data_IF_526829137442
#
_entry.id   IF_526829137442
#
_cell.length_a   1.000
_cell.length_b   1.000
_cell.length_c   1.000
_cell.angle_alpha   90.00
_cell.angle_beta   90.00
_cell.angle_gamma   90.00
#
_symmetry.space_group_name_H-M   'P 1'
#
loop_
_entity.id
_entity.type
_entity.pdbx_description
1 polymer ?
#
# COMPACT_ATOMS: atom_id res chain seq x y z
N UNK A 1 56.83 13.47 24.38
CA UNK A 1 55.20 13.55 24.24
C UNK A 1 54.86 13.97 22.67
N UNK A 2 53.72 12.51 22.73
CA UNK A 2 53.02 12.42 21.81
C UNK A 2 51.80 11.54 22.30
N UNK A 3 50.34 12.09 22.27
CA UNK A 3 49.35 10.97 23.03
C UNK A 3 48.82 10.53 21.80
N UNK A 4 48.62 9.40 21.78
CA UNK A 4 48.00 8.42 20.47
C UNK A 4 46.66 8.43 21.32
N UNK A 5 45.38 9.15 20.71
CA UNK A 5 44.65 8.75 21.53
C UNK A 5 43.84 7.54 20.64
N UNK A 6 43.42 6.16 21.06
CA UNK A 6 42.62 5.68 20.41
C UNK A 6 40.89 6.03 20.25
N UNK A 7 40.63 5.72 19.33
CA UNK A 7 39.22 5.89 18.75
C UNK A 7 38.60 4.62 18.30
N UNK A 8 38.46 3.57 18.41
CA UNK A 8 37.88 2.46 18.28
C UNK A 8 35.94 2.86 18.69
N UNK A 9 35.11 3.68 17.84
CA UNK A 9 33.95 3.17 17.74
C UNK A 9 33.09 3.50 16.47
N UNK A 10 32.46 2.29 16.08
CA UNK A 10 31.30 2.17 15.27
C UNK A 10 31.00 3.01 13.96
N UNK A 11 31.36 3.29 13.11
CA UNK A 11 30.26 3.61 12.45
C UNK A 11 29.13 3.54 12.07
N UNK A 12 28.55 3.02 12.41
CA UNK A 12 26.93 2.31 11.48
C UNK A 12 26.34 2.57 10.40
N UNK A 13 26.04 1.44 9.71
CA UNK A 13 25.66 1.19 8.45
C UNK A 13 24.81 2.54 8.30
N UNK A 14 25.01 3.05 7.13
CA UNK A 14 24.12 4.05 5.86
C UNK A 14 23.41 3.23 5.12
N UNK A 15 22.46 2.42 6.06
CA UNK A 15 21.26 1.72 5.31
C UNK A 15 20.33 2.69 4.91
N UNK A 16 20.21 3.40 4.29
CA UNK A 16 18.62 4.17 3.95
C UNK A 16 17.94 3.59 4.87
N UNK A 17 17.39 4.53 5.89
CA UNK A 17 16.50 4.06 7.17
C UNK A 17 14.98 4.40 5.65
N UNK A 18 14.82 3.48 5.70
CA UNK A 18 13.15 3.22 5.49
C UNK A 18 12.33 3.72 6.85
N UNK A 19 12.00 5.00 6.84
CA UNK A 19 11.44 5.63 7.60
C UNK A 19 9.81 4.65 7.18
N UNK A 20 9.65 3.94 8.08
CA UNK A 20 7.86 3.68 8.26
C UNK A 20 7.50 4.74 8.31
N UNK A 21 6.94 6.00 7.80
CA UNK A 21 6.43 7.16 8.16
C UNK A 21 5.15 6.34 7.58
N UNK A 22 4.10 6.49 8.64
CA UNK A 22 2.55 6.11 8.57
C UNK A 22 1.74 7.04 6.84
N UNK A 23 1.63 6.51 6.61
CA UNK A 23 0.87 7.62 5.36
C UNK A 23 0.01 8.07 5.85
N UNK A 24 -0.08 9.31 5.59
CA UNK A 24 -0.97 9.87 6.11
C UNK A 24 -2.67 10.41 5.05
N UNK A 25 -3.60 10.83 5.64
CA UNK A 25 -4.58 11.05 4.25
C UNK A 25 -4.36 11.16 3.07
N UNK A 26 -3.13 12.55 2.94
CA UNK A 26 -3.08 12.95 1.87
C UNK A 26 -2.18 11.91 1.03
N UNK A 27 -1.38 11.25 1.79
CA UNK A 27 -0.87 9.95 0.88
C UNK A 27 -1.01 8.99 0.40
N UNK A 28 -2.35 8.68 1.57
CA UNK A 28 -3.44 7.47 0.81
C UNK A 28 -4.09 8.43 0.08
N UNK A 29 -4.56 8.91 -0.36
CA UNK A 29 -5.19 9.57 -1.19
C UNK A 29 -4.43 9.74 -3.02
N UNK A 30 -3.35 10.30 -2.57
CA UNK A 30 -2.21 10.37 -3.86
C UNK A 30 -2.09 8.94 -4.67
N UNK A 31 -1.60 8.28 -3.36
CA UNK A 31 -1.10 6.63 -3.90
C UNK A 31 -2.15 6.17 -4.71
N UNK A 32 -3.77 6.12 -3.88
CA UNK A 32 -4.87 5.73 -4.83
C UNK A 32 -5.08 6.33 -6.38
N UNK A 33 -5.26 7.34 -5.97
CA UNK A 33 -5.20 8.71 -7.65
C UNK A 33 -4.35 8.08 -8.63
N UNK A 34 -3.38 7.95 -8.32
CA UNK A 34 -1.97 7.26 -9.11
C UNK A 34 -2.71 6.07 -9.83
N UNK A 35 -3.20 4.83 -9.21
CA UNK A 35 -3.39 3.73 -10.11
C UNK A 35 -4.43 4.24 -10.86
N UNK A 36 -5.18 5.00 -9.93
CA UNK A 36 -6.81 5.23 -11.18
C UNK A 36 -6.26 6.19 -12.60
N UNK A 37 -5.23 7.13 -12.28
CA UNK A 37 -4.79 7.34 -13.38
C UNK A 37 -3.70 6.27 -14.50
N UNK A 38 -3.36 5.69 -14.04
CA UNK A 38 -2.43 4.21 -15.46
C UNK A 38 -3.60 3.48 -15.22
N UNK A 39 -3.67 3.17 -17.04
CA UNK A 39 -4.90 1.76 -17.59
C UNK A 39 -4.32 0.95 -17.02
N UNK A 40 -3.09 0.55 -16.75
CA UNK A 40 -2.99 -0.78 -16.26
C UNK A 40 -3.11 -1.36 -14.68
N UNK A 41 -2.63 -0.34 -14.06
CA UNK A 41 -3.15 -0.39 -12.69
C UNK A 41 -4.33 -0.12 -12.27
N UNK A 42 -5.17 0.75 -13.07
CA UNK A 42 -6.66 0.73 -12.73
C UNK A 42 -7.18 -0.72 -13.35
N UNK A 43 -6.67 -0.99 -14.09
CA UNK A 43 -6.93 -2.67 -14.84
C UNK A 43 -6.98 -3.75 -13.95
N UNK A 44 -5.89 -4.07 -13.11
CA UNK A 44 -5.18 -4.74 -12.36
C UNK A 44 -5.79 -4.48 -11.11
N UNK A 45 -6.56 -3.49 -10.66
CA UNK A 45 -7.36 -3.14 -9.25
C UNK A 45 -8.76 -3.63 -9.91
N UNK A 46 -9.29 -3.64 -10.73
CA UNK A 46 -10.65 -4.14 -10.98
C UNK A 46 -10.79 -5.42 -11.42
N UNK A 47 -9.37 -6.41 -11.63
CA UNK A 47 -9.31 -7.62 -11.99
C UNK A 47 -9.04 -8.03 -10.09
N UNK A 48 -8.47 -7.02 -9.63
CA UNK A 48 -8.32 -7.49 -8.05
C UNK A 48 -9.74 -7.87 -7.45
N UNK A 49 -10.50 -6.51 -7.60
CA UNK A 49 -12.18 -6.32 -6.86
C UNK A 49 -12.75 -7.46 -7.40
N UNK A 50 -12.85 -8.21 -8.79
CA UNK A 50 -13.32 -8.85 -9.23
C UNK A 50 -13.36 -10.44 -8.48
N UNK A 51 -11.89 -10.38 -8.23
CA UNK A 51 -11.45 -11.93 -7.33
C UNK A 51 -11.95 -11.39 -6.49
N UNK A 52 -11.87 -10.85 -5.31
CA UNK A 52 -12.57 -10.29 -3.80
C UNK A 52 -14.21 -10.84 -3.99
N UNK A 53 -15.06 -10.24 -5.13
CA UNK A 53 -16.19 -10.65 -5.42
C UNK A 53 -16.45 -12.17 -5.73
N UNK A 54 -15.21 -13.00 -5.73
CA UNK A 54 -15.79 -14.63 -6.32
C UNK A 54 -14.92 -14.84 -5.67
N UNK A 55 -14.32 -14.52 -4.21
CA UNK A 55 -13.65 -15.43 -2.87
C UNK A 55 -15.10 -14.83 -2.25
N UNK A 56 -15.23 -14.05 -2.05
CA UNK A 56 -16.30 -13.67 -0.79
C UNK A 56 -15.68 -13.62 0.38
N UNK A 57 -16.76 -14.36 1.62
CA UNK A 57 -16.36 -14.75 3.37
C UNK A 57 -15.85 -16.10 2.73
N UNK A 58 -14.97 -16.79 2.42
CA UNK A 58 -14.66 -17.68 2.19
C UNK A 58 -13.08 -18.08 2.26
N UNK A 59 -12.79 -18.55 3.94
CA UNK A 59 -11.04 -18.28 3.99
C UNK A 59 -10.57 -18.89 2.83
N UNK A 60 -11.03 -20.43 2.92
CA UNK A 60 -10.16 -21.08 2.30
C UNK A 60 -9.92 -20.83 0.84
N UNK A 61 -11.12 -20.30 -0.01
CA UNK A 61 -10.70 -19.67 -1.54
C UNK A 61 -9.65 -18.35 -1.32
N UNK A 62 -9.55 -17.70 0.08
CA UNK A 62 -9.12 -16.44 -0.16
C UNK A 62 -7.54 -16.76 0.20
N UNK A 63 -6.81 -18.10 0.26
CA UNK A 63 -5.79 -18.23 0.88
C UNK A 63 -5.65 -19.41 -0.33
N UNK A 64 -6.09 -20.14 -1.40
CA UNK A 64 -6.20 -20.22 -2.58
C UNK A 64 -5.36 -19.16 -3.71
N UNK A 65 -6.06 -18.25 -3.35
CA UNK A 65 -6.16 -16.75 -4.41
C UNK A 65 -4.78 -16.19 -3.70
N UNK A 66 -4.39 -16.20 -2.70
CA UNK A 66 -2.87 -15.69 -2.17
C UNK A 66 -2.26 -15.15 -3.38
N UNK A 67 -1.33 -16.11 -3.93
CA UNK A 67 -0.46 -15.64 -4.94
C UNK A 67 -1.24 -14.50 -6.45
N UNK A 68 -2.05 -15.16 -6.48
CA UNK A 68 -2.86 -13.88 -7.40
C UNK A 68 -3.23 -12.67 -7.01
N UNK A 69 -3.32 -12.73 -5.51
CA UNK A 69 -3.96 -11.18 -5.18
C UNK A 69 -2.60 -10.80 -5.02
N UNK A 70 -1.15 -11.20 -4.45
CA UNK A 70 -0.04 -10.61 -4.25
C UNK A 70 0.41 -9.81 -5.91
N UNK A 71 0.03 -11.25 -7.40
CA UNK A 71 0.04 -10.93 -8.26
C UNK A 71 -0.45 -9.21 -8.57
N UNK A 72 -1.41 -8.80 -7.85
CA UNK A 72 -2.49 -7.42 -7.81
C UNK A 72 -1.52 -6.47 -7.43
N UNK A 73 -0.98 -6.92 -6.23
CA UNK A 73 -0.57 -5.48 -5.19
C UNK A 73 0.83 -5.24 -5.84
N UNK A 74 1.64 -6.54 -5.77
CA UNK A 74 2.75 -5.86 -7.02
C UNK A 74 2.60 -4.81 -8.21
N UNK A 75 1.26 -5.36 -9.37
CA UNK A 75 1.38 -4.25 -10.11
C UNK A 75 0.62 -3.14 -9.88
N UNK A 76 -0.04 -2.99 -8.79
CA UNK A 76 -0.37 -1.61 -8.38
C UNK A 76 0.47 -0.89 -7.72
N UNK A 77 1.22 -1.37 -7.21
CA UNK A 77 2.70 -0.78 -6.68
C UNK A 77 2.90 -0.76 -5.35
N UNK A 78 4.23 -0.51 -4.78
CA UNK A 78 4.16 -0.08 -3.12
C UNK A 78 3.59 0.86 -2.51
N UNK A 79 3.70 1.86 -3.06
CA UNK A 79 3.02 3.25 -2.56
C UNK A 79 0.77 3.07 -2.38
N UNK A 80 0.82 2.17 -3.68
CA UNK A 80 -0.71 1.44 -3.01
C UNK A 80 -1.25 0.75 -1.92
N UNK A 81 -0.13 -0.25 -2.21
CA UNK A 81 0.09 -1.55 -1.14
C UNK A 81 0.20 -0.40 0.48
N UNK A 82 1.09 0.43 0.25
CA UNK A 82 1.21 1.05 1.85
C UNK A 82 0.04 2.10 2.11
N UNK A 83 -0.97 2.57 0.86
CA UNK A 83 -2.00 3.25 1.51
C UNK A 83 -3.04 2.49 1.98
N UNK A 84 -3.80 1.17 0.76
CA UNK A 84 -4.53 0.06 1.32
C UNK A 84 -3.93 -0.01 2.43
N UNK A 85 -2.68 -0.65 3.31
CA UNK A 85 -2.44 -1.34 4.55
C UNK A 85 -2.82 0.43 5.77
N UNK A 86 -2.09 1.40 5.25
CA UNK A 86 -2.84 2.66 6.27
C UNK A 86 -4.46 2.44 6.37
N UNK A 87 -4.88 2.60 5.13
CA UNK A 87 -6.43 2.88 4.93
C UNK A 87 -7.15 1.87 5.63
N UNK A 88 -6.93 0.53 5.38
CA UNK A 88 -7.76 -0.64 6.10
C UNK A 88 -7.36 -0.04 7.69
N UNK A 89 -6.37 -0.39 8.08
CA UNK A 89 -6.25 0.10 9.54
C UNK A 89 -6.50 1.17 10.23
N UNK A 90 -7.30 2.28 9.47
CA UNK A 90 -7.59 3.10 10.18
C UNK A 90 -9.01 3.53 10.58
N UNK A 91 -9.17 4.38 11.74
CA UNK A 91 -10.63 3.82 12.32
C UNK A 91 -11.17 4.98 11.05
N UNK A 92 -12.84 4.15 10.50
CA UNK A 92 -13.38 4.82 9.66
C UNK A 92 -13.94 6.38 9.85
N UNK A 93 -13.35 7.23 10.95
CA UNK A 93 -13.89 8.52 11.31
C UNK A 93 -12.85 9.31 11.21
N UNK A 94 -11.37 8.87 11.31
CA UNK A 94 -10.28 9.13 10.85
C UNK A 94 -10.34 9.85 9.59
N UNK A 95 -9.34 10.75 9.53
CA UNK A 95 -8.47 11.66 8.47
C UNK A 95 -8.34 10.50 7.39
N UNK A 96 -7.63 9.63 8.09
CA UNK A 96 -7.04 8.66 6.81
C UNK A 96 -8.07 7.61 6.28
N UNK A 97 -9.12 7.07 7.14
CA UNK A 97 -10.09 6.11 6.58
C UNK A 97 -11.22 7.05 5.69
N UNK A 98 -11.06 8.32 5.77
CA UNK A 98 -12.04 8.79 4.78
C UNK A 98 -11.92 9.33 3.96
N UNK A 99 -10.22 9.27 3.60
CA UNK A 99 -9.54 9.78 2.66
C UNK A 99 -9.48 7.97 1.84
N UNK A 100 -8.80 7.55 2.25
CA UNK A 100 -8.89 5.75 1.55
C UNK A 100 -10.95 5.70 1.48
N UNK A 101 -11.56 5.96 2.13
CA UNK A 101 -13.11 5.41 1.74
C UNK A 101 -12.98 6.53 -0.02
N UNK A 102 -12.71 7.53 0.10
CA UNK A 102 -13.16 8.49 -0.97
C UNK A 102 -12.38 7.92 -1.88
N UNK A 103 -11.11 8.18 -1.86
CA UNK A 103 -10.00 8.01 -3.22
C UNK A 103 -10.60 5.95 -3.76
N UNK A 104 -10.60 5.29 -2.81
CA UNK A 104 -11.04 3.62 -3.34
C UNK A 104 -12.03 3.81 -3.71
N UNK A 105 -13.78 4.77 -3.34
CA UNK A 105 -14.92 5.03 -4.06
C UNK A 105 -14.63 5.73 -5.62
N UNK A 106 -13.79 6.20 -5.90
CA UNK A 106 -13.50 7.45 -7.13
C UNK A 106 -13.07 5.87 -8.16
N UNK A 107 -11.52 5.06 -7.22
CA UNK A 107 -11.13 3.63 -7.98
C UNK A 107 -12.06 2.94 -8.82
N UNK A 108 -12.68 2.86 -7.39
CA UNK A 108 -13.99 1.80 -8.23
C UNK A 108 -15.01 2.20 -9.28
N UNK A 109 -15.14 3.27 -9.39
CA UNK A 109 -15.98 4.00 -10.29
C UNK A 109 -15.60 3.74 -11.52
N UNK A 110 -14.11 3.94 -11.46
CA UNK A 110 -13.46 3.38 -12.90
C UNK A 110 -13.59 2.15 -13.51
N UNK A 111 -13.81 1.10 -12.64
CA UNK A 111 -14.13 -0.47 -12.97
C UNK A 111 -15.91 -0.31 -13.35
N UNK A 112 -15.70 -0.47 -15.05
CA UNK A 112 -16.70 -1.07 -15.89
C UNK A 112 -16.76 -2.55 -15.57
N UNK A 113 -18.29 -2.69 -15.74
CA UNK A 113 -18.73 -3.98 -15.65
C UNK A 113 -18.24 -4.94 -16.19
#
# INVERSE_FOLDING_TARGET
MKKIAYALLASCLLVPQVNAATVDAAGISTAIDAVAADAVKTKAYCDLSKKFEEIGDDDKKAEAAGDEIEGYFKTLGPEFDAAWDAGQNAGETSAEGKAFEEAMGKLDAKCTP
#
